data_IF_084881345303
#
_entry.id   IF_084881345303
#
_cell.length_a   1.000
_cell.length_b   1.000
_cell.length_c   1.000
_cell.angle_alpha   90.00
_cell.angle_beta   90.00
_cell.angle_gamma   90.00
#
_symmetry.space_group_name_H-M   'P 1'
#
loop_
_entity.id
_entity.type
_entity.pdbx_description
1 polymer ?
#
# COMPACT_ATOMS: atom_id res chain seq x y z
N UNK A 1 39.80 -5.63 4.39
CA UNK A 1 39.66 -6.42 5.61
C UNK A 1 38.21 -5.55 6.48
N UNK A 2 37.04 -6.28 6.26
CA UNK A 2 36.02 -5.23 7.17
C UNK A 2 35.83 -6.16 8.47
N UNK A 3 35.68 -5.36 9.50
CA UNK A 3 35.20 -5.89 10.71
C UNK A 3 33.66 -5.43 11.48
N UNK A 4 32.94 -6.35 11.60
CA UNK A 4 31.85 -6.49 11.81
C UNK A 4 31.62 -5.61 13.32
N UNK A 5 30.94 -4.61 13.17
CA UNK A 5 30.42 -3.34 13.98
C UNK A 5 29.15 -3.40 14.87
N UNK A 6 28.85 -3.96 15.87
CA UNK A 6 27.21 -4.41 16.36
C UNK A 6 26.59 -3.35 17.07
N UNK A 7 25.79 -2.57 16.75
CA UNK A 7 24.68 -1.46 17.13
C UNK A 7 23.98 -2.33 18.51
N UNK A 8 24.47 -2.58 19.52
CA UNK A 8 22.98 -3.31 20.39
C UNK A 8 22.06 -2.15 20.90
N UNK A 9 22.46 -0.78 20.84
CA UNK A 9 21.01 -0.12 21.20
C UNK A 9 21.06 0.93 20.30
N UNK A 10 19.77 1.74 20.25
CA UNK A 10 19.83 2.92 19.57
C UNK A 10 20.36 3.83 20.18
N UNK A 11 20.56 5.23 19.17
CA UNK A 11 21.09 6.33 19.56
C UNK A 11 20.74 7.15 20.93
N UNK A 12 21.30 7.61 21.91
CA UNK A 12 20.48 8.00 22.52
C UNK A 12 19.22 7.28 23.06
N UNK A 13 19.23 6.09 23.39
CA UNK A 13 17.87 4.38 23.99
C UNK A 13 17.11 5.20 23.33
N UNK A 14 17.05 5.62 22.12
CA UNK A 14 15.23 6.24 21.36
C UNK A 14 14.89 4.73 21.62
N UNK A 15 13.13 4.94 22.05
CA UNK A 15 12.22 3.70 22.18
C UNK A 15 11.92 3.77 20.66
N UNK A 16 11.22 2.45 20.25
CA UNK A 16 10.85 2.25 19.27
C UNK A 16 9.37 3.01 19.11
N UNK A 17 8.78 3.52 18.18
CA UNK A 17 7.23 4.38 18.23
C UNK A 17 6.51 3.05 18.28
N UNK A 18 5.09 3.25 18.78
CA UNK A 18 4.31 2.68 18.82
C UNK A 18 3.72 2.04 17.48
N UNK A 19 3.70 0.85 17.41
CA UNK A 19 3.53 0.55 15.68
C UNK A 19 2.20 -0.33 15.43
N UNK A 20 1.33 0.15 15.00
CA UNK A 20 -0.36 -0.30 14.78
C UNK A 20 -0.78 -0.38 13.07
N UNK A 21 -0.84 -1.73 13.11
CA UNK A 21 -1.60 -1.59 11.71
C UNK A 21 -3.20 -1.85 11.41
N UNK A 22 -3.58 -1.34 10.43
CA UNK A 22 -5.05 -0.55 10.03
C UNK A 22 -5.23 -1.70 9.13
N UNK A 23 -6.49 -3.29 9.38
CA UNK A 23 -6.64 -3.97 8.45
C UNK A 23 -8.37 -2.86 7.26
N UNK A 24 -7.56 -2.72 6.50
CA UNK A 24 -8.10 -1.62 5.50
C UNK A 24 -9.50 -2.76 4.86
N UNK A 25 -9.71 -3.93 5.47
CA UNK A 25 -10.79 -5.08 5.10
C UNK A 25 -12.07 -4.13 6.25
N UNK A 26 -11.75 -3.71 7.53
CA UNK A 26 -12.25 -3.79 8.60
C UNK A 26 -12.88 -2.49 8.50
N UNK A 27 -12.10 -1.24 8.11
CA UNK A 27 -11.52 0.05 8.16
C UNK A 27 -11.97 0.54 6.90
N UNK A 28 -12.48 0.38 6.30
CA UNK A 28 -12.58 0.69 4.66
C UNK A 28 -12.53 2.36 4.35
N UNK A 29 -11.50 3.08 3.66
CA UNK A 29 -11.79 3.59 3.15
C UNK A 29 -13.35 4.31 2.71
N UNK A 30 -13.97 5.81 2.71
CA UNK A 30 -14.53 6.50 2.13
C UNK A 30 -14.79 6.14 0.52
N UNK A 31 -15.83 5.92 0.05
CA UNK A 31 -16.16 5.55 -1.74
C UNK A 31 -14.67 6.61 -2.84
N UNK A 32 -14.16 6.05 -3.05
CA UNK A 32 -13.09 7.03 -3.70
C UNK A 32 -11.77 7.49 -3.34
N UNK A 33 -12.36 6.98 -1.86
CA UNK A 33 -10.52 7.55 -1.00
C UNK A 33 -10.01 5.98 -0.58
N UNK A 34 -8.72 6.83 -0.33
CA UNK A 34 -7.47 5.75 0.13
C UNK A 34 -7.15 5.49 1.52
N UNK A 35 -7.19 6.28 2.30
CA UNK A 35 -7.18 7.07 3.64
C UNK A 35 -8.13 6.46 4.60
N UNK A 36 -7.53 5.53 5.52
CA UNK A 36 -8.94 4.99 6.94
C UNK A 36 -9.18 6.00 7.17
N UNK A 37 -10.75 5.95 7.67
CA UNK A 37 -11.09 6.49 8.83
C UNK A 37 -10.51 6.80 10.65
N UNK A 38 -10.03 5.52 10.10
CA UNK A 38 -8.67 5.46 11.78
C UNK A 38 -7.68 6.28 11.48
N UNK A 39 -7.11 6.26 10.09
CA UNK A 39 -5.86 6.70 9.82
C UNK A 39 -6.49 8.13 10.28
N UNK A 40 -7.17 8.73 9.17
CA UNK A 40 -7.68 10.39 9.53
C UNK A 40 -8.02 10.93 11.05
N UNK A 41 -8.75 9.94 11.42
CA UNK A 41 -8.82 10.24 13.14
C UNK A 41 -7.27 10.58 13.80
N UNK A 42 -6.53 9.62 13.50
CA UNK A 42 -5.14 9.98 14.25
C UNK A 42 -4.34 11.07 13.53
N UNK A 43 -4.31 11.39 12.50
CA UNK A 43 -3.81 12.55 11.57
C UNK A 43 -4.67 14.13 12.32
N UNK A 44 -5.82 13.61 12.41
CA UNK A 44 -6.48 15.15 12.65
C UNK A 44 -5.80 15.49 14.36
N UNK A 45 -5.84 14.18 15.37
CA UNK A 45 -5.89 14.11 16.87
C UNK A 45 -3.73 14.96 16.96
N UNK A 46 -3.09 14.55 15.45
CA UNK A 46 -1.53 14.75 15.58
C UNK A 46 -1.69 16.54 15.21
N UNK A 47 -2.61 17.06 14.60
CA UNK A 47 -2.24 18.09 13.88
C UNK A 47 -3.41 18.89 15.11
N UNK A 48 -4.04 18.75 15.67
CA UNK A 48 -4.75 19.19 16.93
C UNK A 48 -3.61 19.29 18.06
N UNK A 49 -2.92 19.10 18.21
CA UNK A 49 -1.52 18.95 18.92
C UNK A 49 -0.02 19.85 18.15
N UNK A 50 -0.59 20.49 17.69
CA UNK A 50 0.39 21.17 16.51
C UNK A 50 1.32 20.67 16.22
N UNK A 51 1.59 19.50 15.76
CA UNK A 51 2.86 18.07 15.50
C UNK A 51 2.55 18.13 14.10
N UNK A 52 3.37 17.17 13.81
CA UNK A 52 3.33 16.82 12.05
C UNK A 52 2.71 15.53 11.79
N UNK A 53 1.96 15.27 10.78
CA UNK A 53 2.02 13.92 10.29
C UNK A 53 2.88 14.04 8.63
N UNK A 54 3.36 12.70 8.69
CA UNK A 54 4.24 12.07 7.76
C UNK A 54 3.60 10.99 7.01
N UNK A 55 3.07 11.27 5.85
CA UNK A 55 2.78 10.13 4.91
C UNK A 55 3.85 9.30 3.70
N UNK A 56 4.42 7.87 4.17
CA UNK A 56 5.10 7.34 3.34
C UNK A 56 4.53 6.56 1.97
N UNK A 57 4.74 6.90 0.74
CA UNK A 57 4.27 6.04 -0.32
C UNK A 57 5.66 5.64 -1.06
N UNK A 58 5.38 4.34 -1.69
CA UNK A 58 6.14 3.85 -2.74
C UNK A 58 6.02 4.39 -3.85
N UNK A 59 6.89 4.80 -4.58
CA UNK A 59 7.19 5.52 -5.97
C UNK A 59 6.38 7.23 -6.26
N UNK A 60 6.80 7.69 -7.37
CA UNK A 60 5.97 8.53 -7.98
C UNK A 60 4.86 8.16 -8.91
N UNK A 61 3.83 8.69 -9.45
CA UNK A 61 3.23 8.35 -10.34
C UNK A 61 2.00 6.91 -10.07
N UNK A 62 1.12 6.42 -11.41
CA UNK A 62 0.15 5.19 -10.98
C UNK A 62 0.93 4.24 -11.55
N UNK A 63 0.72 3.39 -10.85
CA UNK A 63 1.30 2.06 -11.28
C UNK A 63 0.90 0.91 -10.13
N UNK A 64 -0.64 0.83 -10.07
CA UNK A 64 -1.64 0.53 -9.30
C UNK A 64 -1.37 -1.65 -9.40
N UNK A 65 -0.46 -1.71 -8.13
CA UNK A 65 -0.59 -3.24 -7.74
C UNK A 65 -2.66 -4.14 -8.38
N UNK A 66 -2.44 -5.10 -9.11
CA UNK A 66 -3.88 -5.78 -8.34
C UNK A 66 -4.12 -6.44 -7.31
N UNK A 67 -5.19 -6.08 -6.70
CA UNK A 67 -5.24 -7.16 -4.97
C UNK A 67 -6.87 -7.33 -4.82
N UNK A 68 -7.42 -8.37 -4.48
CA UNK A 68 -8.35 -8.57 -3.91
C UNK A 68 -9.38 -7.82 -2.93
N UNK A 69 -10.12 -7.24 -3.38
CA UNK A 69 -10.63 -6.05 -1.95
C UNK A 69 -11.30 -7.24 -0.92
N UNK A 70 -11.74 -8.52 -1.03
CA UNK A 70 -12.22 -9.19 -0.23
C UNK A 70 -11.55 -9.83 0.59
N UNK A 71 -10.51 -10.56 0.32
CA UNK A 71 -9.29 -10.86 0.97
C UNK A 71 -7.94 -10.27 1.32
N UNK A 72 -7.39 -9.50 0.29
CA UNK A 72 -6.26 -9.33 0.24
C UNK A 72 -5.46 -10.07 -0.34
N UNK A 73 -5.91 -10.74 -1.14
CA UNK A 73 -4.55 -11.35 -2.11
C UNK A 73 -3.87 -10.45 -3.12
N UNK A 74 -2.59 -10.57 -3.14
CA UNK A 74 -1.60 -9.97 -4.20
C UNK A 74 -1.04 -11.15 -5.03
N UNK A 75 -0.90 -10.80 -6.26
CA UNK A 75 -0.13 -11.08 -8.04
C UNK A 75 1.06 -11.38 -7.50
N UNK A 76 2.00 -12.28 -6.75
CA UNK A 76 3.34 -12.37 -6.70
C UNK A 76 3.47 -13.14 -8.14
N UNK A 77 4.82 -12.93 -8.59
CA UNK A 77 5.71 -13.30 -9.45
C UNK A 77 6.12 -14.75 -8.94
N UNK A 78 5.99 -15.64 -9.69
CA UNK A 78 6.40 -16.83 -9.31
C UNK A 78 8.04 -16.94 -9.69
N UNK A 79 8.57 -15.90 -10.24
CA UNK A 79 9.91 -16.42 -10.83
C UNK A 79 10.78 -15.37 -9.64
N UNK A 80 10.06 -13.81 -9.51
CA UNK A 80 11.80 -13.16 -9.03
C UNK A 80 11.17 -12.18 -7.98
N UNK A 81 10.05 -13.20 -6.95
CA UNK A 81 10.01 -12.16 -5.53
C UNK A 81 8.86 -10.96 -5.95
N UNK A 82 9.27 -10.21 -7.23
CA UNK A 82 8.41 -9.15 -7.26
C UNK A 82 6.99 -9.20 -7.72
N UNK A 83 6.03 -8.25 -7.44
CA UNK A 83 4.84 -8.09 -7.52
C UNK A 83 4.37 -7.77 -8.86
N UNK A 84 3.67 -8.53 -9.52
CA UNK A 84 2.70 -8.25 -10.50
C UNK A 84 1.82 -6.86 -10.82
N UNK A 85 2.10 -6.07 -11.75
CA UNK A 85 1.65 -5.33 -12.32
C UNK A 85 0.32 -5.00 -13.35
N UNK A 86 -0.98 -4.91 -13.15
CA UNK A 86 -2.05 -4.75 -14.16
C UNK A 86 -1.78 -3.95 -15.31
N UNK A 87 -1.46 -4.38 -17.02
CA UNK A 87 -1.56 -4.24 -17.58
C UNK A 87 -2.95 -3.80 -18.49
N UNK A 88 -4.35 -3.10 -18.17
CA UNK A 88 -5.16 -3.28 -18.47
C UNK A 88 -5.98 -3.54 -19.91
N UNK A 89 -5.41 -2.31 -20.58
CA UNK A 89 -5.46 -2.92 -22.02
C UNK A 89 -5.22 -3.94 -22.77
N UNK A 90 -4.61 -4.64 -22.23
CA UNK A 90 -4.01 -6.17 -22.81
C UNK A 90 -4.57 -7.18 -21.62
N UNK A 91 -5.23 -6.87 -20.54
CA UNK A 91 -5.53 -7.76 -19.49
C UNK A 91 -4.87 -8.90 -18.99
N UNK A 92 -3.35 -8.65 -18.87
CA UNK A 92 -2.36 -9.16 -18.19
C UNK A 92 -1.86 -8.52 -17.10
N UNK A 93 -1.61 -9.41 -16.29
CA UNK A 93 -0.17 -9.05 -15.25
C UNK A 93 0.88 -9.80 -15.19
N UNK A 94 1.81 -8.33 -15.48
CA UNK A 94 3.14 -8.14 -15.43
C UNK A 94 4.04 -7.81 -14.73
N UNK A 95 5.41 -8.88 -14.78
CA UNK A 95 6.36 -8.93 -14.42
C UNK A 95 7.39 -8.18 -14.56
N UNK A 96 7.17 -6.53 -13.94
CA UNK A 96 8.51 -5.51 -14.73
C UNK A 96 10.20 -5.98 -14.39
N UNK A 97 9.90 -7.00 -13.69
CA UNK A 97 11.61 -7.31 -13.12
C UNK A 97 12.50 -8.54 -13.99
N UNK A 98 11.18 -9.08 -14.25
CA UNK A 98 12.03 -10.55 -14.92
C UNK A 98 11.26 -10.89 -16.17
N UNK A 99 9.66 -9.99 -16.25
CA UNK A 99 9.18 -10.00 -17.68
C UNK A 99 7.90 -11.37 -18.12
N UNK A 100 8.07 -11.65 -16.41
CA UNK A 100 6.97 -12.92 -16.48
C UNK A 100 5.68 -12.09 -16.66
N UNK A 101 4.65 -12.76 -17.37
CA UNK A 101 3.35 -12.50 -17.74
C UNK A 101 2.46 -13.45 -18.03
N UNK A 102 1.50 -13.14 -16.76
CA UNK A 102 -0.18 -13.96 -17.16
C UNK A 102 -1.44 -13.12 -17.45
N UNK A 103 -2.36 -13.98 -17.68
CA UNK A 103 -3.90 -13.69 -18.09
C UNK A 103 -4.04 -13.03 -16.49
N UNK A 104 -5.17 -12.34 -16.20
CA UNK A 104 -5.79 -11.51 -15.13
C UNK A 104 -6.65 -12.38 -15.05
N UNK A 105 -6.90 -13.34 -13.62
CA UNK A 105 -8.19 -14.27 -13.63
C UNK A 105 -9.62 -13.24 -13.30
N UNK A 106 -10.84 -13.84 -13.51
CA UNK A 106 -11.85 -13.35 -13.45
C UNK A 106 -12.29 -13.32 -12.04
N UNK A 107 -11.61 -14.58 -11.37
CA UNK A 107 -11.87 -14.79 -9.75
C UNK A 107 -10.83 -14.59 -9.37
N UNK A 108 -10.88 -13.98 -7.69
CA UNK A 108 -9.87 -14.45 -7.16
C UNK A 108 -9.33 -15.72 -7.09
N UNK A 109 -8.49 -15.96 -6.73
CA UNK A 109 -7.48 -17.81 -6.63
C UNK A 109 -7.85 -17.72 -5.21
N UNK A 110 -7.83 -16.96 -4.37
CA UNK A 110 -7.57 -17.66 -3.07
C UNK A 110 -8.88 -17.57 -2.45
N UNK A 111 -9.97 -16.90 -2.78
CA UNK A 111 -10.94 -16.70 -2.21
C UNK A 111 -12.23 -16.64 -3.03
N UNK A 112 -11.97 -17.30 -4.03
CA UNK A 112 -13.36 -17.29 -5.37
C UNK A 112 -14.13 -16.34 -6.18
N UNK A 113 -13.96 -15.30 -5.46
CA UNK A 113 -14.79 -13.71 -5.44
C UNK A 113 -14.91 -13.84 -6.97
N UNK A 114 -15.77 -13.18 -7.44
CA UNK A 114 -15.74 -12.80 -8.91
C UNK A 114 -15.63 -11.21 -8.79
N UNK A 115 -15.51 -10.65 -9.88
CA UNK A 115 -15.17 -8.90 -9.85
C UNK A 115 -14.82 -8.07 -8.57
N UNK A 116 -13.88 -8.88 -8.00
CA UNK A 116 -13.19 -7.62 -6.63
C UNK A 116 -11.76 -7.96 -6.97
N UNK A 117 -11.30 -8.11 -8.07
CA UNK A 117 -10.07 -7.45 -8.47
C UNK A 117 -9.95 -6.47 -8.59
N UNK A 118 -9.31 -5.21 -8.21
CA UNK A 118 -9.00 -3.73 -8.01
C UNK A 118 -7.74 -3.65 -8.30
N UNK A 119 -7.37 -2.40 -9.05
CA UNK A 119 -5.99 -1.90 -8.90
C UNK A 119 -5.84 -1.01 -7.83
N UNK A 120 -5.04 -1.14 -6.88
CA UNK A 120 -4.82 -0.50 -5.57
C UNK A 120 -3.26 0.19 -5.96
N UNK A 121 -3.18 1.67 -5.47
CA UNK A 121 -1.67 2.22 -5.91
C UNK A 121 -2.35 3.68 -6.26
N UNK A 122 -2.27 4.82 -5.58
CA UNK A 122 -3.04 6.07 -5.26
C UNK A 122 -2.02 6.52 -6.35
N UNK A 123 -0.75 6.20 -5.96
CA UNK A 123 0.44 7.04 -5.75
C UNK A 123 0.41 8.68 -5.43
N UNK A 124 1.32 9.25 -5.08
CA UNK A 124 1.76 10.76 -4.41
C UNK A 124 0.59 11.42 -4.29
N UNK A 125 0.51 12.28 -5.67
CA UNK A 125 -0.11 13.02 -6.03
C UNK A 125 -1.93 12.69 -5.27
N UNK A 126 -2.13 11.71 -5.65
CA UNK A 126 -3.62 11.29 -5.33
C UNK A 126 -3.81 11.35 -3.80
N UNK A 127 -2.81 11.12 -3.45
CA UNK A 127 -3.01 11.11 -1.41
C UNK A 127 -3.10 12.44 -1.15
N UNK A 128 -1.85 13.37 -1.71
CA UNK A 128 -2.03 14.29 -1.36
C UNK A 128 -3.18 15.39 -1.97
N UNK A 129 -3.88 14.80 -2.91
CA UNK A 129 -5.15 15.58 -3.03
C UNK A 129 -6.43 15.34 -2.13
N UNK A 130 -6.36 13.93 -2.11
CA UNK A 130 -7.00 13.50 -0.28
C UNK A 130 -6.78 14.43 0.50
N UNK A 131 -5.37 14.13 1.02
CA UNK A 131 -5.12 14.90 2.26
C UNK A 131 -5.65 16.40 2.34
N UNK A 132 -5.66 17.31 1.28
CA UNK A 132 -5.91 18.51 1.21
C UNK A 132 -7.55 18.53 1.21
N UNK A 133 -8.25 17.89 0.98
CA UNK A 133 -9.50 18.22 0.68
C UNK A 133 -10.19 17.42 2.33
N UNK A 134 -9.62 16.80 3.30
CA UNK A 134 -9.80 16.38 4.63
C UNK A 134 -9.05 17.60 5.74
N UNK A 135 -7.86 18.27 4.90
CA UNK A 135 -6.71 19.22 6.40
C UNK A 135 -7.25 20.48 5.25
N UNK A 136 -7.24 21.10 5.08
CA UNK A 136 -7.56 22.25 4.37
C UNK A 136 -7.35 23.40 5.58
#
# INVERSE_FOLDING_TARGET
>A
RYHRAVLSSRFAEAALPDLKSIDMRRAPPARGGFLSPLLLDQMRRTLEKKEQSLLFLNRRGYAPLTLCRVCGHRFGCPVCSAWLVEHRFRGQLVCHHCGHNERRPEACPECGTLDHLVACGPGVERIAEEVVAHFP
#
